data_IF_955565522374
#
_entry.id   IF_955565522374
#
_cell.length_a   1.000
_cell.length_b   1.000
_cell.length_c   1.000
_cell.angle_alpha   90.00
_cell.angle_beta   90.00
_cell.angle_gamma   90.00
#
_symmetry.space_group_name_H-M   'P 1'
#
loop_
_entity.id
_entity.type
_entity.pdbx_description
1 polymer ?
#
# COMPACT_ATOMS: atom_id res chain seq x y z
N UNK A 1 9.25 -1.99 -5.00
CA UNK A 1 8.33 -2.84 -5.53
C UNK A 1 8.51 -3.86 -6.40
N UNK A 2 8.28 -5.47 -6.66
CA UNK A 2 8.28 -5.90 -7.86
C UNK A 2 6.61 -5.39 -8.46
N UNK A 3 7.86 -5.48 -9.92
CA UNK A 3 6.46 -6.06 -10.80
C UNK A 3 6.54 -6.68 -12.04
N UNK A 4 5.65 -6.62 -13.02
CA UNK A 4 5.84 -7.14 -14.26
C UNK A 4 5.26 -6.15 -15.55
N UNK A 5 5.96 -6.91 -16.65
CA UNK A 5 6.04 -6.11 -18.19
C UNK A 5 4.63 -6.51 -18.62
N UNK A 6 3.88 -5.85 -19.63
CA UNK A 6 3.55 -7.06 -20.56
C UNK A 6 3.70 -8.52 -21.06
N UNK A 7 4.68 -8.66 -21.52
CA UNK A 7 5.52 -9.79 -21.77
C UNK A 7 5.45 -11.14 -20.87
N UNK A 8 5.32 -10.52 -19.31
CA UNK A 8 5.40 -11.37 -17.95
C UNK A 8 6.74 -11.29 -17.41
N UNK A 9 7.52 -10.76 -17.46
CA UNK A 9 9.11 -10.55 -16.99
C UNK A 9 8.61 -9.65 -16.22
N UNK A 10 9.86 -10.30 -15.29
CA UNK A 10 9.77 -9.86 -13.56
C UNK A 10 10.43 -8.34 -13.51
N UNK A 11 10.28 -6.90 -13.24
CA UNK A 11 10.81 -5.70 -13.06
C UNK A 11 10.99 -5.17 -11.63
N UNK A 12 12.20 -4.22 -11.34
CA UNK A 12 12.07 -4.11 -10.78
C UNK A 12 11.77 -2.51 -10.03
N UNK A 13 10.56 -2.00 -9.96
CA UNK A 13 10.22 -0.78 -9.15
C UNK A 13 10.58 -0.03 -8.47
N UNK A 14 11.02 1.15 -8.12
CA UNK A 14 10.99 2.16 -7.02
C UNK A 14 10.39 3.51 -7.18
N UNK A 15 9.79 4.00 -6.47
CA UNK A 15 8.59 4.85 -5.88
C UNK A 15 9.83 6.54 -5.45
N UNK A 16 9.89 7.08 -6.56
CA UNK A 16 10.77 8.66 -5.79
C UNK A 16 9.72 9.76 -5.82
N UNK A 17 9.96 10.64 -5.12
CA UNK A 17 9.56 11.81 -5.22
C UNK A 17 10.48 13.22 -5.50
N UNK A 18 12.04 12.31 -5.70
CA UNK A 18 13.06 13.38 -6.14
C UNK A 18 12.94 13.01 -7.66
N UNK A 19 12.57 12.97 -8.55
CA UNK A 19 12.25 13.20 -9.67
C UNK A 19 11.83 14.34 -10.29
N UNK A 20 12.68 14.98 -11.00
CA UNK A 20 11.90 16.26 -11.79
C UNK A 20 10.71 16.43 -12.72
N UNK A 21 10.26 15.12 -12.47
CA UNK A 21 8.87 14.83 -13.14
C UNK A 21 8.17 15.11 -11.99
N UNK A 22 7.80 14.85 -10.60
CA UNK A 22 7.38 15.18 -9.83
C UNK A 22 6.50 16.38 -9.36
N UNK A 23 5.85 17.05 -10.44
CA UNK A 23 5.50 18.42 -10.45
C UNK A 23 4.64 19.10 -9.20
N UNK A 24 4.13 18.31 -8.43
CA UNK A 24 3.65 18.46 -7.05
C UNK A 24 4.55 17.64 -5.91
N UNK A 25 5.60 16.94 -5.81
CA UNK A 25 6.19 15.81 -5.07
C UNK A 25 5.28 14.56 -4.96
N UNK A 26 4.53 14.42 -6.04
CA UNK A 26 3.78 12.62 -6.53
C UNK A 26 4.62 12.25 -6.62
N UNK A 27 4.87 10.90 -6.19
CA UNK A 27 6.02 9.86 -6.32
C UNK A 27 5.68 9.45 -7.88
N UNK A 28 7.07 8.89 -8.16
CA UNK A 28 7.26 8.91 -9.58
C UNK A 28 7.87 7.15 -10.08
N UNK A 29 6.80 6.51 -10.50
CA UNK A 29 7.52 5.19 -10.42
C UNK A 29 8.72 4.86 -11.30
N UNK A 30 10.02 4.53 -10.79
CA UNK A 30 11.14 4.33 -12.18
C UNK A 30 11.42 2.86 -12.19
N UNK A 31 11.53 2.45 -13.34
CA UNK A 31 11.55 0.88 -13.81
C UNK A 31 12.95 0.66 -14.31
N UNK A 32 13.82 -0.16 -13.95
CA UNK A 32 15.02 0.05 -14.60
C UNK A 32 15.98 1.41 -14.63
N UNK A 33 15.51 2.66 -14.05
CA UNK A 33 16.32 3.51 -13.97
C UNK A 33 15.86 4.36 -15.04
N UNK A 34 14.67 4.02 -15.73
CA UNK A 34 13.72 4.87 -16.60
C UNK A 34 12.37 5.09 -15.41
N UNK A 35 11.76 6.60 -15.33
CA UNK A 35 11.24 7.00 -14.97
C UNK A 35 9.81 7.04 -15.62
N UNK A 36 8.87 6.23 -15.24
CA UNK A 36 7.24 6.28 -16.11
C UNK A 36 5.98 7.12 -15.03
N UNK A 37 5.25 7.63 -16.30
CA UNK A 37 4.20 8.36 -15.68
C UNK A 37 3.05 7.54 -15.22
N UNK A 38 1.86 7.97 -14.13
CA UNK A 38 0.42 6.97 -14.03
C UNK A 38 0.31 6.47 -15.96
N UNK A 39 -0.10 7.41 -16.61
CA UNK A 39 -0.58 7.04 -17.63
C UNK A 39 0.23 6.33 -18.62
N UNK A 40 1.86 5.95 -18.64
CA UNK A 40 2.80 5.20 -19.10
C UNK A 40 3.07 3.83 -18.63
N UNK A 41 2.69 3.74 -17.64
CA UNK A 41 2.99 2.97 -16.83
C UNK A 41 2.25 1.46 -16.83
N UNK A 42 2.30 0.80 -17.93
CA UNK A 42 1.92 -0.33 -18.26
C UNK A 42 2.55 -1.97 -17.88
N UNK A 43 2.50 -1.68 -16.25
CA UNK A 43 2.84 -2.61 -15.47
C UNK A 43 2.02 -3.17 -14.72
N UNK A 44 1.70 -4.29 -14.79
CA UNK A 44 1.42 -5.14 -13.41
C UNK A 44 2.02 -5.47 -12.37
N UNK A 45 1.75 -5.03 -10.94
CA UNK A 45 1.87 -4.79 -9.61
C UNK A 45 2.24 -6.29 -9.31
N UNK A 46 3.35 -7.34 -9.33
CA UNK A 46 3.24 -8.68 -8.57
C UNK A 46 3.36 -8.38 -7.03
N UNK A 47 4.26 -7.65 -6.22
CA UNK A 47 3.94 -7.51 -4.96
C UNK A 47 4.67 -5.85 -4.47
N UNK A 48 4.33 -5.01 -3.61
CA UNK A 48 4.20 -4.23 -2.76
C UNK A 48 4.11 -4.00 -1.13
N UNK A 49 5.02 -3.41 -1.02
CA UNK A 49 4.70 -3.21 0.81
C UNK A 49 3.54 -2.06 0.87
N UNK A 50 2.98 -2.18 2.00
CA UNK A 50 1.72 -1.35 2.43
C UNK A 50 2.30 0.27 1.98
N UNK A 51 3.41 1.07 2.35
CA UNK A 51 3.97 1.68 2.41
C UNK A 51 4.13 2.29 0.67
N UNK A 52 4.53 1.31 -0.48
CA UNK A 52 4.90 1.35 -1.68
C UNK A 52 2.95 1.33 -2.47
N UNK A 53 2.48 1.09 -1.84
CA UNK A 53 0.88 0.44 -2.45
C UNK A 53 0.31 2.43 -2.27
N UNK A 54 0.89 2.97 -0.99
CA UNK A 54 0.04 4.17 -0.69
C UNK A 54 0.65 5.60 -1.50
N UNK A 55 1.75 4.90 -2.26
CA UNK A 55 2.86 5.72 -2.53
C UNK A 55 2.03 5.63 -4.34
N UNK A 56 2.20 4.56 -4.81
CA UNK A 56 1.22 4.65 -6.31
C UNK A 56 -0.21 5.00 -6.09
N UNK A 57 -1.02 5.05 -5.11
CA UNK A 57 -2.20 5.66 -5.34
C UNK A 57 -2.22 7.16 -4.68
N UNK A 58 -1.21 7.49 -4.10
CA UNK A 58 -0.85 9.34 -4.30
C UNK A 58 -0.26 9.57 -5.34
N UNK A 59 0.72 9.07 -6.62
CA UNK A 59 0.81 9.37 -7.61
C UNK A 59 -0.13 9.12 -8.67
N UNK A 60 -1.43 8.56 -8.36
CA UNK A 60 -2.11 8.08 -9.59
C UNK A 60 -2.00 6.79 -10.01
N UNK A 61 -0.94 6.33 -9.73
CA UNK A 61 -0.77 4.74 -10.46
C UNK A 61 -1.98 3.95 -10.39
N UNK A 62 -2.63 3.10 -11.17
CA UNK A 62 -3.68 2.36 -11.49
C UNK A 62 -2.64 1.03 -11.81
N UNK A 63 -1.64 0.25 -11.23
CA UNK A 63 -1.09 -0.87 -11.25
C UNK A 63 -2.17 -2.27 -11.30
N UNK A 64 -2.72 -2.57 -12.25
CA UNK A 64 -3.20 -4.05 -11.85
C UNK A 64 -2.86 -5.12 -11.45
N UNK A 65 -3.09 -6.21 -10.13
CA UNK A 65 -2.15 -6.96 -9.65
C UNK A 65 -1.76 -8.03 -10.51
N UNK A 66 -0.69 -8.60 -10.71
CA UNK A 66 -0.20 -9.53 -11.30
C UNK A 66 -1.43 -10.85 -11.02
N UNK A 67 -1.82 -11.71 -11.26
CA UNK A 67 -2.66 -12.96 -11.36
C UNK A 67 -1.84 -13.70 -12.11
N UNK A 68 -0.82 -15.03 -11.68
CA UNK A 68 -0.04 -15.29 -12.20
C UNK A 68 -0.28 -17.01 -11.37
N UNK A 69 -1.82 -17.06 -12.26
CA UNK A 69 -2.52 -18.24 -11.27
C UNK A 69 -3.32 -18.14 -10.09
N UNK A 70 -4.29 -17.70 -9.95
CA UNK A 70 -5.75 -18.75 -9.17
C UNK A 70 -5.19 -18.71 -7.76
N UNK A 71 -4.17 -18.03 -6.88
CA UNK A 71 -3.98 -17.82 -5.86
C UNK A 71 -4.52 -16.57 -5.12
N UNK A 72 -5.46 -16.64 -4.67
CA UNK A 72 -6.25 -15.51 -3.53
C UNK A 72 -5.35 -16.01 -2.50
N UNK A 73 -4.18 -15.31 -1.94
CA UNK A 73 -3.30 -15.06 -0.90
C UNK A 73 -4.04 -13.73 -0.34
N UNK A 74 -5.48 -14.28 -0.05
CA UNK A 74 -5.25 -13.33 1.63
C UNK A 74 -5.07 -11.76 1.34
N UNK A 75 -5.77 -10.89 0.95
CA UNK A 75 -6.47 -10.03 1.34
C UNK A 75 -6.62 -9.93 2.80
N UNK A 76 -6.47 -10.51 3.89
CA UNK A 76 -7.03 -10.01 4.88
C UNK A 76 -5.81 -8.77 5.61
N UNK A 77 -6.42 -8.15 5.07
CA UNK A 77 -6.05 -6.53 6.06
C UNK A 77 -6.52 -6.54 7.95
N UNK A 78 -6.00 -8.53 8.61
CA UNK A 78 -6.47 -7.97 9.77
C UNK A 78 -5.59 -7.38 10.41
N UNK A 79 -4.50 -6.48 9.96
CA UNK A 79 -4.07 -5.47 11.29
C UNK A 79 -4.42 -4.27 10.92
N UNK A 80 -5.76 -3.82 11.14
CA UNK A 80 -6.94 -2.62 11.27
C UNK A 80 -7.52 -2.75 12.79
N UNK A 81 -7.17 -3.48 13.58
CA UNK A 81 -7.61 -3.68 15.02
C UNK A 81 -6.73 -3.85 16.19
N UNK A 82 -5.86 -3.45 16.43
CA UNK A 82 -5.07 -3.48 17.61
C UNK A 82 -4.28 -1.92 18.22
N UNK A 83 -5.35 -1.14 18.35
CA UNK A 83 -5.32 0.78 18.87
C UNK A 83 -6.70 0.67 19.84
N UNK A 84 -7.55 0.04 20.58
CA UNK A 84 -8.64 0.16 21.69
C UNK A 84 -8.75 -0.80 22.19
N UNK A 85 -7.64 -1.52 22.70
CA UNK A 85 -7.60 -2.68 24.10
C UNK A 85 -7.67 -1.96 24.94
N UNK A 86 -8.33 -1.30 25.57
CA UNK A 86 -8.98 -1.30 27.09
C UNK A 86 -8.32 -0.97 28.08
N UNK A 87 -7.63 0.50 28.21
CA UNK A 87 -7.71 1.18 29.37
C UNK A 87 -9.18 1.87 29.72
N UNK A 88 -9.63 1.09 31.03
CA UNK A 88 -9.72 1.83 32.07
C UNK A 88 -10.84 -0.12 33.33
N UNK A 89 -10.09 -0.46 34.08
CA UNK A 89 -10.78 -1.13 34.80
C UNK A 89 -11.38 -1.05 35.89
N UNK A 90 -12.77 -1.53 35.65
CA UNK A 90 -13.91 -1.38 36.42
C UNK A 90 -13.51 -0.88 37.94
N UNK A 91 -13.59 -0.14 38.47
CA UNK A 91 -14.94 0.12 39.15
C UNK A 91 -15.47 -0.14 40.53
N UNK A 92 -14.05 0.02 41.47
CA UNK A 92 -14.54 0.04 42.85
C UNK A 92 -14.30 1.20 43.47
N UNK A 93 -15.32 2.61 43.27
CA UNK A 93 -15.25 3.19 44.48
C UNK A 93 -16.74 2.97 44.95
N UNK A 94 -16.83 2.77 46.38
CA UNK A 94 -17.73 3.04 47.27
C UNK A 94 -19.53 3.96 46.38
N UNK A 95 -20.33 3.42 47.66
CA UNK A 95 -21.22 4.54 48.41
C UNK A 95 -22.63 3.93 48.37
N UNK A 96 -23.23 3.29 49.38
CA UNK A 96 -24.73 3.59 49.91
C UNK A 96 -25.96 3.71 49.12
N UNK A 97 -27.05 3.07 48.97
CA UNK A 97 -28.27 3.54 48.63
C UNK A 97 -29.43 2.62 49.04
N UNK A 98 -29.88 2.46 50.35
CA UNK A 98 -31.59 1.82 50.66
C UNK A 98 -32.26 1.10 50.04
N UNK A 99 -32.72 -0.21 50.93
CA UNK A 99 -33.86 -0.49 51.11
C UNK A 99 -34.41 -0.78 52.35
#
# INVERSE_FOLDING_TARGET
MRLRNLNGELMRGKLTTEYPLSTDGSPVLVVNGEPYGPEDADFYLESATTLERKQLLKGGYNLEPWSEHGEDQGFMDEDFKDEEDLGEEMGDDDSDHWE
#
